data_IF_351226092638
#
_entry.id   IF_351226092638
#
_cell.length_a   1.000
_cell.length_b   1.000
_cell.length_c   1.000
_cell.angle_alpha   90.00
_cell.angle_beta   90.00
_cell.angle_gamma   90.00
#
_symmetry.space_group_name_H-M   'P 1'
#
loop_
_entity.id
_entity.type
_entity.pdbx_description
1 polymer ?
#
# COMPACT_ATOMS: atom_id res chain seq x y z
N UNK A 1 51.72 -28.30 -20.27
CA UNK A 1 52.07 -28.66 -18.30
C UNK A 1 52.31 -26.74 -17.82
N UNK A 2 51.42 -26.69 -16.77
CA UNK A 2 51.48 -25.71 -16.03
C UNK A 2 50.72 -25.56 -14.93
N UNK A 3 50.66 -26.24 -13.73
CA UNK A 3 49.75 -26.56 -12.94
C UNK A 3 49.63 -24.74 -11.74
N UNK A 4 48.85 -24.20 -11.95
CA UNK A 4 48.15 -23.27 -10.81
C UNK A 4 47.79 -23.34 -10.01
N UNK A 5 48.14 -23.78 -8.81
CA UNK A 5 47.56 -23.93 -6.96
C UNK A 5 46.59 -23.43 -7.01
N UNK A 6 45.87 -24.17 -5.89
CA UNK A 6 45.09 -23.62 -4.97
C UNK A 6 44.91 -22.22 -4.45
N UNK A 7 43.99 -21.69 -4.56
CA UNK A 7 43.76 -20.29 -4.02
C UNK A 7 42.57 -19.99 -4.05
N UNK A 8 41.55 -19.86 -2.88
CA UNK A 8 40.73 -18.67 -2.68
C UNK A 8 39.17 -19.27 -3.01
N UNK A 9 38.53 -20.08 -2.01
CA UNK A 9 36.84 -20.03 -1.88
C UNK A 9 36.31 -18.70 -1.39
N UNK A 10 35.98 -17.97 -2.58
CA UNK A 10 35.08 -16.70 -1.82
C UNK A 10 33.99 -15.92 -2.93
N UNK A 11 33.25 -16.75 -3.49
CA UNK A 11 32.30 -16.28 -4.27
C UNK A 11 31.28 -15.58 -3.49
N UNK A 12 30.99 -14.59 -3.07
CA UNK A 12 29.95 -13.56 -2.24
C UNK A 12 28.82 -13.95 -2.65
N UNK A 13 28.60 -15.05 -1.62
CA UNK A 13 27.19 -14.75 -0.93
C UNK A 13 26.20 -13.36 -1.19
N UNK A 14 25.17 -13.13 -2.37
CA UNK A 14 24.48 -11.87 -2.68
C UNK A 14 23.02 -12.31 -1.60
N UNK A 15 23.99 -12.05 -0.08
CA UNK A 15 22.52 -11.80 0.41
C UNK A 15 21.14 -10.86 -0.04
N UNK A 16 20.52 -10.88 -0.79
CA UNK A 16 19.66 -10.14 -0.80
C UNK A 16 18.50 -9.91 0.14
N UNK A 17 19.25 -8.66 0.75
CA UNK A 17 18.28 -8.46 2.22
C UNK A 17 16.83 -8.02 1.11
N UNK A 18 15.69 -9.19 2.29
CA UNK A 18 14.64 -8.44 2.18
C UNK A 18 14.28 -6.90 3.07
N UNK A 19 14.27 -5.60 1.74
CA UNK A 19 13.81 -5.07 2.21
C UNK A 19 12.75 -5.16 2.93
N UNK A 20 13.04 -5.20 4.20
CA UNK A 20 11.90 -4.95 5.61
C UNK A 20 11.21 -3.67 5.68
N UNK A 21 10.55 -3.34 4.82
CA UNK A 21 9.68 -1.84 5.07
C UNK A 21 8.87 -1.69 6.52
N UNK A 22 10.27 -2.06 7.21
CA UNK A 22 9.65 -0.68 8.44
C UNK A 22 9.32 0.57 8.29
N UNK A 23 7.55 0.41 7.79
CA UNK A 23 7.63 2.03 8.25
C UNK A 23 8.41 3.03 9.41
N UNK A 24 8.34 4.20 9.22
CA UNK A 24 9.30 4.93 10.22
C UNK A 24 8.15 4.81 11.10
N UNK A 25 8.19 4.75 12.49
CA UNK A 25 7.43 4.23 13.68
C UNK A 25 6.18 5.51 14.27
N UNK A 26 6.30 6.61 13.51
CA UNK A 26 5.28 7.48 13.16
C UNK A 26 4.27 7.34 12.34
N UNK A 27 4.40 6.32 11.02
CA UNK A 27 3.15 5.63 10.42
C UNK A 27 2.30 4.96 11.09
N UNK A 28 3.31 4.12 11.85
CA UNK A 28 2.31 3.33 12.61
C UNK A 28 1.38 3.62 13.53
N UNK A 29 2.05 4.76 14.41
CA UNK A 29 1.21 5.68 14.80
C UNK A 29 0.04 6.24 14.29
N UNK A 30 -0.06 6.51 13.10
CA UNK A 30 -1.26 7.79 12.58
C UNK A 30 -1.95 6.26 11.98
N UNK A 31 -1.41 5.16 11.60
CA UNK A 31 -2.04 3.93 11.36
C UNK A 31 -3.20 3.24 12.28
N UNK A 32 -2.42 3.25 13.61
CA UNK A 32 -3.32 2.93 14.75
C UNK A 32 -4.39 4.01 14.83
N UNK A 33 -3.96 5.04 14.96
CA UNK A 33 -5.28 6.38 15.25
C UNK A 33 -6.22 6.22 14.21
N UNK A 34 -5.80 6.30 12.95
CA UNK A 34 -6.69 5.76 11.66
C UNK A 34 -7.61 4.30 11.49
N UNK A 35 -7.70 3.51 12.28
CA UNK A 35 -7.39 2.21 12.59
C UNK A 35 -8.94 2.72 13.93
N UNK A 36 -8.93 2.53 14.82
CA UNK A 36 -9.46 3.54 15.72
C UNK A 36 -10.41 4.18 15.46
N UNK A 37 -10.40 5.48 14.63
CA UNK A 37 -11.08 6.18 14.31
C UNK A 37 -12.25 5.45 13.43
N UNK A 38 -11.60 4.69 12.35
CA UNK A 38 -12.93 3.30 11.59
C UNK A 38 -13.06 2.73 12.57
N UNK A 39 -12.95 2.41 13.63
CA UNK A 39 -13.91 1.68 14.82
C UNK A 39 -14.90 2.06 15.13
N UNK A 40 -14.52 3.23 15.49
CA UNK A 40 -15.83 4.00 16.07
C UNK A 40 -16.66 4.72 14.86
N UNK A 41 -16.92 4.52 14.33
CA UNK A 41 -17.28 5.29 13.36
C UNK A 41 -18.49 3.84 12.95
N UNK A 42 -18.20 2.45 13.73
CA UNK A 42 -18.81 1.60 13.77
C UNK A 42 -18.62 0.11 12.74
N UNK A 43 -17.12 0.74 12.11
CA UNK A 43 -16.92 -0.46 11.03
C UNK A 43 -15.49 -1.50 11.92
N UNK A 44 -16.37 -2.73 12.07
CA UNK A 44 -15.74 -3.66 12.38
C UNK A 44 -14.18 -3.73 11.88
N UNK A 45 -13.53 -3.74 13.21
CA UNK A 45 -11.53 -4.05 12.76
C UNK A 45 -11.74 -5.34 11.23
N UNK A 46 -12.40 -6.58 11.60
CA UNK A 46 -11.54 -7.90 10.57
C UNK A 46 -12.38 -7.45 9.42
N UNK A 47 -13.34 -6.15 9.39
CA UNK A 47 -13.81 -5.80 7.80
C UNK A 47 -13.11 -5.04 7.04
N UNK A 48 -11.64 -4.35 7.28
CA UNK A 48 -10.98 -3.83 7.01
C UNK A 48 -9.53 -3.95 7.07
N UNK A 49 -8.63 -3.81 5.84
CA UNK A 49 -7.39 -3.76 6.23
C UNK A 49 -6.27 -2.12 5.85
N UNK A 50 -5.47 -1.69 7.02
CA UNK A 50 -4.49 -0.52 6.55
C UNK A 50 -3.43 -0.70 6.18
N UNK A 51 -2.61 -0.43 5.13
CA UNK A 51 -1.77 -0.73 4.86
C UNK A 51 -0.73 0.41 4.36
N UNK A 52 0.46 0.45 5.22
CA UNK A 52 1.53 1.42 4.57
C UNK A 52 2.50 1.58 3.39
N UNK A 53 2.14 2.08 2.64
CA UNK A 53 2.98 2.18 1.16
C UNK A 53 3.47 3.83 0.79
N UNK A 54 4.63 3.57 -0.10
CA UNK A 54 5.15 4.58 -0.35
C UNK A 54 4.59 5.63 -1.18
N UNK A 55 4.70 7.08 -1.11
CA UNK A 55 3.51 8.03 -2.29
C UNK A 55 3.69 7.95 -3.76
N UNK A 56 4.39 7.41 -4.62
CA UNK A 56 4.71 6.56 -5.66
C UNK A 56 4.05 5.31 -5.67
N UNK A 57 3.22 4.46 -4.62
CA UNK A 57 2.59 2.81 -5.04
C UNK A 57 1.56 3.36 -4.33
N UNK A 58 0.77 4.43 -3.69
CA UNK A 58 -0.26 5.08 -3.12
C UNK A 58 -1.41 4.54 -4.24
N UNK A 59 -1.18 4.43 -5.18
CA UNK A 59 -2.12 4.15 -6.70
C UNK A 59 -2.43 2.77 -6.71
N UNK A 60 -3.40 2.60 -5.38
CA UNK A 60 -3.65 0.63 -5.48
C UNK A 60 -5.41 0.62 -6.00
N UNK A 61 -5.69 -0.58 -7.29
CA UNK A 61 -7.16 -1.21 -7.61
C UNK A 61 -7.89 -1.51 -5.85
N UNK A 62 -8.92 -1.10 -6.09
CA UNK A 62 -9.41 -1.09 -4.72
C UNK A 62 -8.86 -0.74 -3.71
N UNK A 63 -7.81 0.04 -2.99
CA UNK A 63 -7.61 0.48 -2.10
C UNK A 63 -7.89 2.30 -1.81
N UNK A 64 -7.94 2.59 -0.38
CA UNK A 64 -8.61 4.22 -0.98
C UNK A 64 -7.55 4.99 0.31
N UNK A 65 -6.92 5.79 0.02
CA UNK A 65 -6.13 6.81 0.79
C UNK A 65 -6.74 7.48 1.89
N UNK A 66 -6.60 7.17 3.28
CA UNK A 66 -7.38 7.67 4.16
C UNK A 66 -5.99 8.49 5.09
N UNK A 67 -4.94 8.53 4.82
CA UNK A 67 -4.44 8.86 5.91
C UNK A 67 -2.51 9.54 5.31
N UNK A 68 -2.35 10.05 5.26
CA UNK A 68 -0.73 10.37 4.80
C UNK A 68 0.18 10.25 6.18
N UNK A 69 1.61 9.72 5.73
CA UNK A 69 2.67 9.91 7.31
C UNK A 69 3.93 10.19 7.09
N UNK A 70 5.12 10.38 7.37
CA UNK A 70 6.33 11.09 7.07
C UNK A 70 6.37 12.07 6.36
N UNK A 71 5.94 13.00 6.39
CA UNK A 71 6.11 14.32 5.36
C UNK A 71 4.96 13.78 4.00
N UNK A 72 4.33 13.28 3.80
CA UNK A 72 3.98 13.08 2.86
C UNK A 72 4.26 11.89 1.81
N UNK A 73 5.78 10.93 2.43
CA UNK A 73 5.69 9.96 1.83
C UNK A 73 5.53 9.06 1.58
N UNK A 74 4.81 8.44 2.77
CA UNK A 74 3.91 7.35 2.37
C UNK A 74 2.13 7.67 2.93
N UNK A 75 1.74 7.00 2.51
CA UNK A 75 0.56 7.31 2.29
C UNK A 75 0.12 5.55 2.80
N UNK A 76 -1.41 5.97 3.70
CA UNK A 76 -1.61 4.89 4.31
C UNK A 76 -3.37 4.89 3.61
N UNK A 77 -3.71 3.35 3.23
CA UNK A 77 -4.64 2.74 2.01
C UNK A 77 -5.40 1.90 3.07
N UNK A 78 -6.79 2.05 2.60
CA UNK A 78 -7.76 1.49 3.47
C UNK A 78 -8.20 0.42 2.08
N UNK A 79 -7.91 -0.80 2.75
CA UNK A 79 -8.89 -1.90 1.54
C UNK A 79 -9.92 -2.48 2.59
N UNK A 80 -11.21 -2.74 1.84
CA UNK A 80 -12.08 -3.15 2.56
C UNK A 80 -11.94 -5.06 2.32
N UNK A 81 -12.13 -5.47 3.64
CA UNK A 81 -11.72 -7.17 4.02
C UNK A 81 -13.44 -8.31 3.12
N UNK A 82 -14.28 -7.47 3.84
CA UNK A 82 -15.58 -7.69 3.53
C UNK A 82 -15.93 -7.95 1.94
N UNK A 83 -15.66 -8.83 1.56
CA UNK A 83 -15.91 -9.67 0.46
C UNK A 83 -16.38 -9.41 -0.53
N UNK A 84 -15.68 -8.28 -1.63
CA UNK A 84 -16.36 -7.53 -2.81
C UNK A 84 -15.16 -7.83 -4.00
N UNK A 85 -14.23 -8.43 -4.52
CA UNK A 85 -14.04 -8.29 -5.97
C UNK A 85 -15.45 -7.66 -6.32
N UNK A 86 -15.33 -5.99 -6.66
CA UNK A 86 -16.20 -5.37 -7.80
C UNK A 86 -15.27 -4.52 -8.11
N UNK A 87 -14.46 -5.17 -9.31
CA UNK A 87 -13.93 -4.17 -10.34
C UNK A 87 -14.55 -2.64 -9.84
N UNK A 88 -14.07 -1.19 -10.05
CA UNK A 88 -14.12 -0.52 -10.10
C UNK A 88 -14.59 -0.29 -12.07
N UNK A 89 -15.59 -0.36 -12.02
CA UNK A 89 -16.55 -0.26 -13.96
C UNK A 89 -15.50 1.12 -13.77
N UNK A 90 -14.91 0.77 -14.96
CA UNK A 90 -14.38 1.48 -16.10
C UNK A 90 -15.67 1.81 -16.91
N UNK A 91 -16.33 2.94 -16.36
CA UNK A 91 -17.06 3.56 -17.33
C UNK A 91 -15.93 5.16 -17.89
N UNK A 92 -15.54 5.24 -18.84
CA UNK A 92 -15.05 6.03 -19.65
C UNK A 92 -16.04 5.90 -21.19
N UNK A 93 -17.08 6.27 -20.79
CA UNK A 93 -18.40 6.21 -22.05
C UNK A 93 -19.24 7.27 -22.14
N UNK A 94 -19.75 8.00 -22.60
CA UNK A 94 -20.81 8.73 -23.15
C UNK A 94 -21.78 9.21 -22.53
N UNK A 95 -22.38 10.35 -22.10
CA UNK A 95 -23.11 10.93 -23.15
C UNK A 95 -23.54 12.17 -22.90
N UNK A 96 -23.52 13.38 -23.27
CA UNK A 96 -24.62 14.25 -24.04
C UNK A 96 -26.19 14.65 -23.43
N UNK A 97 -26.47 15.89 -23.24
CA UNK A 97 -27.80 16.17 -22.62
C UNK A 97 -27.20 17.34 -21.44
N UNK A 98 -27.18 18.23 -20.94
CA UNK A 98 -27.64 19.47 -21.70
C UNK A 98 -29.35 19.31 -21.44
N UNK A 99 -29.87 20.19 -20.63
CA UNK A 99 -30.28 21.08 -20.50
C UNK A 99 -31.19 21.56 -18.84
N UNK A 100 -31.36 22.79 -18.49
CA UNK A 100 -31.32 23.16 -17.43
C UNK A 100 -33.40 23.16 -17.56
N UNK A 101 -34.08 23.97 -16.70
CA UNK A 101 -34.46 24.06 -15.09
C UNK A 101 -36.27 23.92 -15.20
N UNK A 102 -36.43 23.65 -14.20
CA UNK A 102 -37.72 24.35 -13.74
C UNK A 102 -38.04 23.86 -12.05
#
# INVERSE_FOLDING_TARGET
MMKISAGIAACLLIVASPQVLAAPESCERVKSDIEQRIINNGVAESSFTLTIVPNDQADQPDSQVVGHCANDTHKILYTRTSSGNAPASTSPSQDGHAVEPQ
#
